data_IF_081128461925
#
_entry.id   IF_081128461925
#
_cell.length_a   1.000
_cell.length_b   1.000
_cell.length_c   1.000
_cell.angle_alpha   90.00
_cell.angle_beta   90.00
_cell.angle_gamma   90.00
#
_symmetry.space_group_name_H-M   'P 1'
#
loop_
_entity.id
_entity.type
_entity.pdbx_description
1 polymer ?
#
# COMPACT_ATOMS: atom_id res chain seq x y z
N UNK A 1 -12.83 -75.47 -61.81
CA UNK A 1 -14.09 -74.10 -61.94
C UNK A 1 -13.59 -73.78 -60.42
N UNK A 2 -13.25 -72.88 -60.05
CA UNK A 2 -12.51 -72.47 -58.58
C UNK A 2 -12.61 -70.92 -58.71
N UNK A 3 -13.62 -70.71 -57.57
CA UNK A 3 -13.36 -69.14 -57.63
C UNK A 3 -13.08 -68.23 -57.07
N UNK A 4 -12.07 -67.85 -56.75
CA UNK A 4 -11.22 -67.20 -55.51
C UNK A 4 -12.06 -66.25 -54.83
N UNK A 5 -12.69 -66.11 -53.56
CA UNK A 5 -12.44 -64.08 -53.22
C UNK A 5 -11.58 -63.72 -52.48
N UNK A 6 -11.14 -62.43 -52.86
CA UNK A 6 -10.22 -61.75 -52.39
C UNK A 6 -10.92 -61.09 -51.50
N UNK A 7 -10.64 -60.84 -50.38
CA UNK A 7 -11.06 -60.13 -49.12
C UNK A 7 -10.35 -58.70 -49.21
N UNK A 8 -10.79 -57.53 -48.90
CA UNK A 8 -10.19 -56.24 -48.83
C UNK A 8 -9.95 -56.17 -47.08
N UNK A 9 -8.75 -56.36 -46.85
CA UNK A 9 -7.87 -56.21 -45.23
C UNK A 9 -6.75 -55.26 -45.74
N UNK A 10 -6.63 -54.05 -45.08
CA UNK A 10 -5.62 -53.06 -44.83
C UNK A 10 -5.56 -51.93 -45.13
N UNK A 11 -6.40 -50.86 -44.52
CA UNK A 11 -6.89 -49.99 -44.94
C UNK A 11 -7.33 -49.16 -43.24
N UNK A 12 -7.33 -49.71 -42.50
CA UNK A 12 -8.10 -48.92 -41.45
C UNK A 12 -6.83 -48.56 -40.04
N UNK A 13 -5.61 -48.96 -40.09
CA UNK A 13 -4.81 -49.23 -39.17
C UNK A 13 -4.17 -47.94 -38.76
N UNK A 14 -4.23 -46.63 -40.02
CA UNK A 14 -3.21 -45.66 -39.92
C UNK A 14 -4.05 -43.90 -39.64
N UNK A 15 -5.49 -44.17 -39.39
CA UNK A 15 -6.41 -43.33 -39.20
C UNK A 15 -6.41 -42.90 -37.94
N UNK A 16 -6.42 -44.25 -37.31
CA UNK A 16 -6.45 -43.86 -35.65
C UNK A 16 -5.32 -43.54 -34.74
N UNK A 17 -4.40 -43.87 -35.38
CA UNK A 17 -3.26 -43.31 -34.49
C UNK A 17 -3.38 -41.69 -34.53
N UNK A 18 -3.48 -41.30 -35.60
CA UNK A 18 -3.01 -39.57 -35.89
C UNK A 18 -4.64 -39.08 -35.27
N UNK A 19 -5.62 -39.33 -35.03
CA UNK A 19 -6.77 -39.42 -34.35
C UNK A 19 -6.67 -39.31 -32.84
N UNK A 20 -6.14 -40.44 -32.34
CA UNK A 20 -5.58 -40.88 -30.59
C UNK A 20 -4.46 -39.97 -30.52
N UNK A 21 -3.58 -39.61 -31.58
CA UNK A 21 -2.73 -38.27 -31.10
C UNK A 21 -2.95 -37.00 -31.04
N UNK A 22 -3.75 -36.79 -31.61
CA UNK A 22 -4.57 -35.67 -31.43
C UNK A 22 -5.78 -35.22 -30.15
N UNK A 23 -6.60 -36.21 -30.12
CA UNK A 23 -7.01 -36.77 -28.96
C UNK A 23 -6.15 -36.59 -27.67
N UNK A 24 -5.08 -37.23 -27.43
CA UNK A 24 -3.70 -37.28 -26.32
C UNK A 24 -3.58 -35.70 -25.94
N UNK A 25 -3.06 -34.90 -27.24
CA UNK A 25 -2.64 -33.85 -27.07
C UNK A 25 -3.51 -32.29 -26.63
N UNK A 26 -4.85 -32.72 -27.13
CA UNK A 26 -5.47 -31.76 -26.67
C UNK A 26 -5.99 -32.09 -25.67
N UNK A 27 -6.35 -32.84 -25.29
CA UNK A 27 -6.41 -33.58 -23.63
C UNK A 27 -5.50 -33.42 -22.04
N UNK A 28 -4.13 -32.98 -23.14
CA UNK A 28 -2.84 -32.89 -22.28
C UNK A 28 -3.12 -30.95 -22.65
N UNK A 29 -3.42 -30.48 -23.16
CA UNK A 29 -3.46 -28.92 -23.72
C UNK A 29 -4.46 -28.83 -22.53
N UNK A 30 -5.79 -29.41 -22.48
CA UNK A 30 -6.65 -28.67 -22.03
C UNK A 30 -6.44 -29.29 -20.00
N UNK A 31 -5.99 -30.53 -19.83
CA UNK A 31 -5.19 -30.39 -18.50
C UNK A 31 -3.88 -29.35 -17.98
N UNK A 32 -3.18 -29.01 -19.32
CA UNK A 32 -2.57 -28.01 -18.79
C UNK A 32 -2.92 -26.44 -18.64
N UNK A 33 -4.06 -26.42 -19.08
CA UNK A 33 -5.09 -24.90 -18.97
C UNK A 33 -5.70 -25.18 -17.19
N UNK A 34 -6.04 -26.45 -17.19
CA UNK A 34 -7.08 -26.85 -15.82
C UNK A 34 -6.21 -26.77 -14.46
N UNK A 35 -4.93 -26.23 -14.59
CA UNK A 35 -3.85 -26.36 -13.79
C UNK A 35 -3.93 -25.00 -13.06
N UNK A 36 -4.19 -23.98 -13.64
CA UNK A 36 -3.63 -22.83 -13.22
C UNK A 36 -5.37 -21.97 -12.78
N UNK A 37 -6.06 -22.44 -12.11
CA UNK A 37 -7.39 -21.66 -11.77
C UNK A 37 -7.44 -22.14 -9.98
N UNK A 38 -6.59 -21.58 -9.61
CA UNK A 38 -6.83 -21.73 -8.15
C UNK A 38 -7.97 -20.75 -7.74
N UNK A 39 -9.38 -20.95 -7.40
CA UNK A 39 -9.72 -19.13 -7.86
C UNK A 39 -9.76 -18.66 -6.10
N UNK A 40 -8.80 -17.87 -6.10
CA UNK A 40 -8.70 -16.94 -4.51
C UNK A 40 -10.07 -16.41 -4.07
N UNK A 41 -9.83 -16.84 -2.60
CA UNK A 41 -10.72 -16.65 -1.56
C UNK A 41 -10.68 -15.19 -0.88
N UNK A 42 -11.60 -14.83 -1.37
CA UNK A 42 -12.05 -13.49 -0.41
C UNK A 42 -12.93 -14.06 1.03
N UNK A 43 -11.95 -13.36 2.60
CA UNK A 43 -12.35 -13.71 3.39
C UNK A 43 -12.55 -12.30 4.23
N UNK A 44 -13.74 -11.89 4.56
CA UNK A 44 -13.91 -10.75 5.62
C UNK A 44 -13.61 -11.52 7.35
N UNK A 45 -12.28 -10.86 7.75
CA UNK A 45 -11.90 -10.88 8.79
C UNK A 45 -12.52 -9.73 9.97
N UNK A 46 -13.08 -8.97 9.45
CA UNK A 46 -13.71 -8.00 10.85
C UNK A 46 -14.71 -6.89 9.69
N UNK A 47 -15.64 -6.51 9.72
CA UNK A 47 -16.99 -5.71 9.28
C UNK A 47 -16.21 -4.18 10.13
N UNK A 48 -16.65 -3.05 9.80
CA UNK A 48 -16.57 -1.98 10.76
C UNK A 48 -18.25 -1.56 10.94
N UNK A 49 -18.66 -1.24 11.84
CA UNK A 49 -20.06 -1.03 12.44
C UNK A 49 -20.34 1.06 12.49
N UNK A 50 -19.21 1.55 12.25
CA UNK A 50 -18.95 2.88 12.60
C UNK A 50 -19.24 3.20 13.58
N UNK A 51 -19.00 2.73 14.60
CA UNK A 51 -19.42 2.55 16.16
C UNK A 51 -17.69 2.94 17.23
N UNK A 52 -17.64 2.07 17.88
CA UNK A 52 -16.85 2.20 18.63
C UNK A 52 -15.36 1.30 18.10
N UNK A 53 -15.39 0.79 17.13
CA UNK A 53 -14.56 -0.31 16.40
C UNK A 53 -13.87 0.42 14.95
N UNK A 54 -14.66 1.72 14.87
CA UNK A 54 -14.29 2.56 13.71
C UNK A 54 -15.09 2.45 12.62
N UNK A 55 -14.70 3.33 11.82
CA UNK A 55 -15.15 3.10 10.04
C UNK A 55 -14.04 3.66 9.17
N UNK A 56 -14.05 3.63 7.96
CA UNK A 56 -13.44 4.11 7.08
C UNK A 56 -12.08 3.67 6.70
N UNK A 57 -10.92 2.54 6.87
CA UNK A 57 -10.35 1.70 7.07
C UNK A 57 -9.39 2.22 5.95
N UNK A 58 -8.54 3.65 6.03
CA UNK A 58 -7.70 3.75 4.48
C UNK A 58 -6.73 3.00 4.07
N UNK A 59 -6.14 2.87 5.71
CA UNK A 59 -4.76 2.58 4.82
C UNK A 59 -4.58 1.11 5.27
N UNK A 60 -3.07 0.71 4.79
CA UNK A 60 -3.64 -0.97 4.54
C UNK A 60 -3.09 -1.32 6.10
N UNK A 61 -3.00 -2.82 6.20
CA UNK A 61 -2.52 -3.25 7.27
C UNK A 61 -1.41 -4.05 7.34
N UNK A 62 -0.43 -3.75 8.65
CA UNK A 62 0.73 -4.20 9.14
C UNK A 62 0.36 -5.92 10.17
N UNK A 63 1.27 -6.82 9.40
CA UNK A 63 1.53 -8.04 10.39
C UNK A 63 2.59 -7.66 11.27
N UNK A 64 2.53 -8.39 12.42
CA UNK A 64 3.32 -8.67 13.18
C UNK A 64 4.06 -10.20 13.06
N UNK A 65 5.26 -10.80 13.36
CA UNK A 65 5.64 -12.25 13.36
C UNK A 65 4.81 -13.58 13.91
N UNK A 66 4.00 -13.18 14.50
CA UNK A 66 2.84 -13.66 15.03
C UNK A 66 1.59 -13.99 14.29
N UNK A 67 1.64 -13.19 13.05
CA UNK A 67 0.39 -12.83 12.19
C UNK A 67 -0.10 -12.35 12.95
N UNK A 68 -0.51 -11.15 13.34
CA UNK A 68 -1.62 -10.51 13.86
C UNK A 68 -1.54 -9.65 13.10
N UNK A 69 -2.70 -8.79 12.94
CA UNK A 69 -2.53 -7.57 12.06
C UNK A 69 -3.26 -6.19 12.65
N UNK A 70 -2.72 -5.41 12.35
CA UNK A 70 -2.78 -4.03 13.09
C UNK A 70 -3.41 -3.49 11.98
N UNK A 71 -4.20 -2.46 11.93
CA UNK A 71 -4.40 -1.16 10.75
C UNK A 71 -5.20 0.36 11.68
N UNK A 72 -5.60 1.14 11.12
CA UNK A 72 -6.03 2.25 11.30
C UNK A 72 -7.54 2.87 10.46
N UNK A 73 -8.33 3.37 11.44
CA UNK A 73 -9.57 3.70 10.74
C UNK A 73 -9.52 5.28 10.85
N UNK A 74 -9.80 6.15 9.73
CA UNK A 74 -10.31 7.48 9.78
C UNK A 74 -10.97 7.77 10.77
N UNK A 75 -11.94 7.95 11.22
CA UNK A 75 -12.98 7.38 12.08
C UNK A 75 -13.74 7.07 12.87
N UNK A 76 -14.76 7.21 13.71
CA UNK A 76 -15.12 6.08 15.40
C UNK A 76 -14.16 5.86 16.10
N UNK A 77 -14.62 5.26 17.15
CA UNK A 77 -13.84 5.04 18.25
C UNK A 77 -14.89 5.61 18.94
N UNK A 78 -14.22 5.53 20.34
CA UNK A 78 -15.08 6.28 22.04
C UNK A 78 -15.67 7.55 22.07
N UNK A 79 -14.30 8.48 20.65
CA UNK A 79 -14.50 9.90 20.29
C UNK A 79 -14.82 10.61 19.24
N UNK A 80 -14.81 9.59 17.88
CA UNK A 80 -14.93 9.84 16.53
C UNK A 80 -14.01 10.14 15.72
N UNK A 81 -12.82 10.30 16.32
CA UNK A 81 -11.29 10.84 15.95
C UNK A 81 -10.45 9.58 15.25
N UNK A 82 -11.00 8.53 15.26
CA UNK A 82 -10.66 7.43 14.87
C UNK A 82 -10.00 6.13 15.72
N UNK A 83 -9.03 5.46 14.91
CA UNK A 83 -8.81 3.82 16.11
C UNK A 83 -7.98 3.52 15.32
N UNK A 84 -7.02 2.50 16.12
CA UNK A 84 -5.85 1.35 15.74
C UNK A 84 -6.44 0.49 16.58
N UNK A 85 -6.29 -0.47 15.40
CA UNK A 85 -7.14 -1.86 15.91
C UNK A 85 -5.88 -2.79 15.66
N UNK A 86 -6.40 -3.84 16.54
CA UNK A 86 -5.92 -5.35 16.24
C UNK A 86 -6.59 -6.87 15.91
N UNK A 87 -6.07 -7.25 14.86
CA UNK A 87 -6.82 -8.89 14.82
C UNK A 87 -6.05 -10.14 15.48
N UNK A 88 -6.34 -10.96 16.07
CA UNK A 88 -5.83 -11.78 16.63
C UNK A 88 -6.51 -13.00 16.21
N UNK A 89 -5.99 -14.42 15.84
CA UNK A 89 -6.44 -15.44 15.40
C UNK A 89 -6.79 -16.40 16.20
N UNK A 90 -8.18 -16.38 16.11
CA UNK A 90 -8.52 -17.50 17.83
C UNK A 90 -9.34 -18.42 17.20
N UNK A 91 -8.77 -19.68 17.17
CA UNK A 91 -9.59 -21.30 16.17
C UNK A 91 -9.43 -20.86 14.91
N UNK A 92 -10.85 -21.00 14.92
CA UNK A 92 -10.68 -20.85 13.03
C UNK A 92 -11.15 -19.09 12.52
N UNK A 93 -11.42 -18.52 13.65
CA UNK A 93 -11.72 -16.72 12.94
C UNK A 93 -10.87 -15.52 13.92
N UNK A 94 -11.12 -14.51 13.79
CA UNK A 94 -10.29 -13.54 14.37
C UNK A 94 -11.28 -12.98 15.08
N UNK A 95 -10.23 -12.41 15.96
CA UNK A 95 -10.92 -11.40 17.19
C UNK A 95 -10.28 -10.22 17.11
N UNK A 96 -11.66 -9.23 17.03
CA UNK A 96 -11.29 -8.49 16.74
C UNK A 96 -11.05 -7.34 18.04
N UNK A 97 -10.10 -6.15 18.56
CA UNK A 97 -9.56 -5.24 19.16
C UNK A 97 -9.05 -4.10 18.92
N UNK A 98 -10.09 -2.71 19.45
CA UNK A 98 -9.54 -1.32 19.09
C UNK A 98 -8.68 -1.77 20.51
N UNK A 99 -7.11 -1.01 20.08
CA UNK A 99 -6.18 -1.26 21.18
C UNK A 99 -6.01 0.44 21.45
N UNK A 100 -6.34 1.45 20.66
CA UNK A 100 -6.27 2.89 20.95
C UNK A 100 -7.42 3.75 20.24
N UNK A 101 -8.04 4.60 20.93
CA UNK A 101 -9.17 5.36 20.26
C UNK A 101 -8.77 6.75 20.11
N UNK A 102 -8.37 8.01 19.56
CA UNK A 102 -7.97 9.00 18.84
C UNK A 102 -9.09 9.86 19.94
N UNK A 103 -9.18 10.85 20.48
CA UNK A 103 -9.51 12.34 21.05
C UNK A 103 -9.63 11.82 22.57
N UNK A 104 -8.75 10.56 23.19
CA UNK A 104 -8.96 10.27 24.58
C UNK A 104 -8.29 11.13 25.47
N UNK A 105 -7.31 12.25 24.83
CA UNK A 105 -6.53 13.26 26.18
C UNK A 105 -6.25 14.50 25.39
N UNK A 106 -5.65 15.51 26.25
CA UNK A 106 -5.91 16.58 25.66
C UNK A 106 -4.68 17.16 24.71
N UNK A 107 -4.84 17.53 23.41
CA UNK A 107 -3.77 17.78 22.21
C UNK A 107 -3.95 16.18 21.18
N UNK A 108 -4.53 15.28 21.61
CA UNK A 108 -4.28 13.92 20.92
C UNK A 108 -4.92 13.52 19.25
N UNK A 109 -4.01 13.42 18.61
CA UNK A 109 -4.46 13.38 17.53
C UNK A 109 -5.49 13.05 16.92
N UNK A 110 -6.34 12.84 15.90
CA UNK A 110 -7.55 12.89 14.62
C UNK A 110 -7.13 12.82 13.77
N UNK A 111 -8.10 11.65 13.32
CA UNK A 111 -7.68 11.09 11.53
C UNK A 111 -6.43 10.77 11.24
N UNK A 112 -6.42 9.20 11.72
CA UNK A 112 -5.44 8.55 11.39
C UNK A 112 -5.39 7.88 9.87
N UNK A 113 -4.51 8.69 8.86
CA UNK A 113 -5.05 8.00 7.53
C UNK A 113 -3.76 7.20 7.00
N UNK A 114 -3.04 7.07 7.35
CA UNK A 114 -1.58 6.14 7.40
C UNK A 114 -1.36 4.98 8.15
N UNK A 115 -0.74 4.15 7.38
CA UNK A 115 -0.53 2.71 8.12
C UNK A 115 0.20 2.86 9.54
N UNK A 116 0.04 2.11 10.79
CA UNK A 116 1.14 2.01 11.76
C UNK A 116 1.77 0.92 11.46
N UNK A 117 3.18 1.54 11.95
CA UNK A 117 4.37 0.41 11.22
C UNK A 117 4.86 0.20 12.93
N UNK A 118 5.48 -0.97 12.91
CA UNK A 118 6.32 -1.12 13.73
C UNK A 118 7.87 -1.09 13.52
N UNK A 119 8.20 -0.18 14.49
CA UNK A 119 9.67 0.67 14.53
C UNK A 119 10.39 0.08 15.81
N UNK A 120 11.23 0.82 16.23
CA UNK A 120 12.17 0.70 17.30
C UNK A 120 11.96 0.11 19.29
N UNK A 121 12.04 -0.85 19.23
CA UNK A 121 11.24 -1.38 20.87
C UNK A 121 10.38 -2.38 20.61
N UNK A 122 10.05 -2.73 18.94
CA UNK A 122 8.23 -3.17 18.94
C UNK A 122 7.07 -2.45 19.12
N UNK A 123 7.40 -0.81 19.19
CA UNK A 123 6.32 -0.15 19.24
C UNK A 123 5.59 0.13 17.92
N UNK A 124 4.44 0.81 17.97
CA UNK A 124 3.53 0.58 16.87
C UNK A 124 4.04 1.98 16.74
N UNK A 125 4.25 2.88 15.21
CA UNK A 125 4.29 3.53 15.04
C UNK A 125 3.16 4.74 13.90
N UNK A 126 2.74 5.84 13.76
CA UNK A 126 2.23 6.35 12.76
C UNK A 126 1.77 7.55 13.10
N UNK A 127 1.13 8.09 11.94
CA UNK A 127 0.73 9.77 11.73
C UNK A 127 -1.09 9.66 12.06
N UNK A 128 -1.49 11.01 12.59
CA UNK A 128 -2.98 11.95 12.26
C UNK A 128 -2.72 12.79 11.07
N UNK A 129 -3.65 12.70 10.78
CA UNK A 129 -3.93 13.96 9.79
C UNK A 129 -4.29 15.43 10.17
N UNK A 130 -4.86 14.91 11.22
CA UNK A 130 -5.17 16.27 12.50
C UNK A 130 -4.73 15.97 14.19
N UNK A 131 -5.66 17.16 14.32
CA UNK A 131 -5.05 17.12 15.64
C UNK A 131 -3.61 17.34 16.56
N UNK A 132 -3.06 17.27 17.81
CA UNK A 132 -2.17 18.25 18.65
C UNK A 132 -2.29 19.29 19.20
N UNK A 133 -1.49 19.75 19.21
CA UNK A 133 -1.13 20.99 20.40
C UNK A 133 -1.90 22.22 19.18
N UNK A 134 -1.92 22.10 18.27
CA UNK A 134 -2.09 23.68 17.12
C UNK A 134 -2.97 22.48 16.16
N UNK A 135 -3.51 21.42 16.25
CA UNK A 135 -4.61 20.94 14.84
C UNK A 135 -3.78 20.38 13.65
N UNK A 136 -2.44 20.45 13.51
CA UNK A 136 -2.12 20.02 12.23
C UNK A 136 -1.62 18.79 11.88
N UNK A 137 -2.01 17.80 13.57
CA UNK A 137 -1.57 16.55 12.79
C UNK A 137 0.02 16.38 13.95
N UNK A 138 -0.45 15.00 14.29
CA UNK A 138 1.02 14.46 15.10
C UNK A 138 1.34 13.28 14.64
N UNK A 139 2.72 13.05 15.07
CA UNK A 139 3.28 12.00 15.07
C UNK A 139 3.53 11.11 16.42
N UNK A 140 2.58 9.62 16.29
CA UNK A 140 2.80 9.02 17.64
C UNK A 140 3.20 7.90 17.71
N UNK A 141 3.24 7.11 18.91
CA UNK A 141 4.07 5.81 19.10
C UNK A 141 2.46 4.97 20.15
N UNK A 142 2.93 3.79 20.11
CA UNK A 142 1.77 3.14 20.63
C UNK A 142 2.61 1.70 21.15
N UNK A 143 2.65 2.19 22.89
CA UNK A 143 3.40 0.60 23.91
C UNK A 143 2.30 -0.29 23.62
N UNK A 144 2.14 -1.57 23.55
CA UNK A 144 2.01 -2.59 24.55
C UNK A 144 1.64 -2.82 25.68
N UNK A 145 0.69 -3.20 26.24
CA UNK A 145 1.02 -3.83 27.45
C UNK A 145 2.27 -4.55 28.09
N UNK A 146 2.55 -4.68 29.42
CA UNK A 146 3.61 -5.58 29.63
C UNK A 146 2.90 -6.92 29.93
N UNK A 147 4.01 -7.73 29.24
CA UNK A 147 3.26 -9.28 29.41
C UNK A 147 2.81 -9.68 30.34
N UNK A 148 3.29 -9.14 32.17
CA UNK A 148 2.40 -9.53 33.20
C UNK A 148 1.43 -9.04 33.25
N UNK A 149 0.40 -7.85 32.50
CA UNK A 149 -0.59 -7.25 32.78
C UNK A 149 -1.64 -8.43 32.64
N UNK A 150 -2.44 -8.49 34.36
CA UNK A 150 -3.33 -9.85 34.29
C UNK A 150 -4.70 -9.48 34.11
N UNK A 151 -5.20 -7.44 34.12
CA UNK A 151 -6.71 -6.97 33.61
C UNK A 151 -7.24 -7.24 32.17
N UNK A 152 -8.20 -7.32 32.42
CA UNK A 152 -9.19 -8.21 31.70
C UNK A 152 -8.92 -6.91 29.90
N UNK A 153 -8.73 -5.86 30.38
CA UNK A 153 -8.38 -4.83 29.13
C UNK A 153 -6.92 -3.71 29.46
N UNK A 154 -5.86 -4.35 29.36
CA UNK A 154 -4.49 -3.55 29.61
C UNK A 154 -4.37 -2.92 28.04
N UNK A 155 -5.00 -1.61 28.22
CA UNK A 155 -4.69 -0.58 27.76
C UNK A 155 -3.02 -0.22 26.63
N UNK A 156 -3.08 -0.41 25.60
CA UNK A 156 -2.04 0.57 25.24
C UNK A 156 -1.17 1.87 25.52
N UNK A 157 -0.14 2.30 25.64
CA UNK A 157 -0.03 3.50 25.81
C UNK A 157 0.48 4.27 24.81
N UNK A 158 -0.12 5.74 24.08
CA UNK A 158 0.08 6.10 22.96
C UNK A 158 0.79 7.13 23.78
N UNK A 159 1.93 7.62 22.93
CA UNK A 159 2.88 9.07 22.95
C UNK A 159 3.06 9.82 21.91
N UNK A 160 2.66 11.11 21.86
CA UNK A 160 2.92 11.94 21.00
C UNK A 160 4.42 12.25 20.87
N UNK A 161 5.12 12.10 20.10
CA UNK A 161 6.40 12.28 19.72
C UNK A 161 6.34 13.52 18.70
N UNK A 162 5.41 13.75 18.26
CA UNK A 162 5.38 15.21 17.62
C UNK A 162 4.19 15.81 17.05
N UNK A 163 3.90 17.16 17.42
CA UNK A 163 2.54 17.84 16.94
C UNK A 163 3.36 19.11 15.98
N UNK A 164 2.77 18.60 15.50
CA UNK A 164 2.97 20.02 13.98
C UNK A 164 2.34 20.88 13.62
N UNK A 165 2.49 22.12 13.67
CA UNK A 165 2.38 23.70 13.97
C UNK A 165 1.48 24.33 12.84
N UNK A 166 1.36 23.55 11.75
CA UNK A 166 1.52 24.30 10.52
C UNK A 166 1.97 25.44 9.81
N UNK A 167 3.07 25.61 10.41
CA UNK A 167 4.20 26.82 10.50
C UNK A 167 4.98 26.07 9.19
N UNK A 168 6.61 26.58 9.22
CA UNK A 168 7.45 25.91 8.55
C UNK A 168 7.92 24.41 8.81
N UNK A 169 7.48 23.33 9.44
CA UNK A 169 7.10 22.26 9.89
C UNK A 169 6.78 21.37 8.86
N UNK A 170 5.67 21.83 8.65
CA UNK A 170 4.91 21.41 7.77
C UNK A 170 3.13 20.92 8.34
N UNK A 171 2.13 20.53 7.79
CA UNK A 171 0.48 20.25 8.49
C UNK A 171 0.12 18.97 8.00
N UNK A 172 -0.04 18.20 8.39
CA UNK A 172 -1.08 17.39 7.97
C UNK A 172 -0.35 16.01 7.19
N UNK A 173 0.27 15.16 7.88
CA UNK A 173 0.69 14.62 7.52
C UNK A 173 -0.50 13.08 7.29
N UNK A 174 -0.36 13.09 5.27
CA UNK A 174 -1.19 12.22 4.60
C UNK A 174 -0.40 10.69 4.40
N UNK A 175 -1.36 9.77 3.84
CA UNK A 175 -0.96 8.81 3.75
C UNK A 175 0.37 8.14 3.49
N UNK A 176 1.55 8.59 4.06
CA UNK A 176 2.87 7.90 4.27
C UNK A 176 3.31 7.23 5.31
N UNK A 177 3.59 6.06 5.09
CA UNK A 177 4.14 5.12 6.47
C UNK A 177 5.05 6.11 6.67
N UNK A 178 5.63 5.63 7.91
CA UNK A 178 6.77 6.17 8.63
C UNK A 178 7.84 5.16 8.48
N UNK A 179 9.03 5.88 7.94
CA UNK A 179 10.05 5.41 8.07
C UNK A 179 11.66 5.38 9.17
N UNK A 180 12.38 4.40 8.93
CA UNK A 180 12.97 4.55 9.98
C UNK A 180 14.62 4.32 9.82
N UNK A 181 15.40 4.92 10.11
CA UNK A 181 16.89 4.66 9.98
C UNK A 181 17.63 3.96 10.91
N UNK A 182 18.70 3.21 10.40
CA UNK A 182 19.89 2.56 11.65
C UNK A 182 19.78 3.04 12.60
N UNK A 183 19.60 3.95 13.12
CA UNK A 183 19.99 5.19 14.36
C UNK A 183 18.66 5.20 15.11
N UNK A 184 17.33 5.16 14.53
CA UNK A 184 16.42 4.49 14.99
C UNK A 184 15.71 6.58 14.83
N UNK A 185 16.06 7.17 13.87
CA UNK A 185 15.30 8.40 13.38
C UNK A 185 14.20 8.32 12.69
N UNK A 186 13.63 9.41 12.98
CA UNK A 186 11.74 8.81 11.95
C UNK A 186 11.99 9.71 11.28
N UNK A 187 11.24 9.24 9.99
CA UNK A 187 11.17 9.71 8.73
C UNK A 187 9.62 9.94 8.31
N UNK A 188 9.15 11.20 7.76
CA UNK A 188 7.81 11.24 6.86
C UNK A 188 7.37 12.49 5.88
N UNK A 189 6.28 12.59 5.80
CA UNK A 189 6.09 13.71 4.81
C UNK A 189 4.73 14.60 5.58
N UNK A 190 4.68 15.97 5.66
CA UNK A 190 3.89 16.35 5.83
C UNK A 190 3.22 17.45 4.60
N UNK A 191 1.87 17.07 4.47
CA UNK A 191 1.38 17.28 2.78
C UNK A 191 1.09 18.94 2.48
N UNK A 192 1.06 19.53 3.46
CA UNK A 192 0.55 20.99 3.51
C UNK A 192 1.41 21.65 4.20
N UNK A 193 1.62 23.23 4.31
CA UNK A 193 2.72 24.33 5.16
C UNK A 193 3.66 24.08 4.53
N UNK A 194 4.39 23.83 5.39
CA UNK A 194 6.44 24.27 5.23
C UNK A 194 6.33 26.17 4.60
N UNK A 195 7.67 26.01 4.18
CA UNK A 195 8.22 27.22 4.34
C UNK A 195 7.79 27.94 2.95
N UNK A 196 6.85 27.19 1.99
CA UNK A 196 6.22 27.76 0.76
C UNK A 196 4.73 26.77 0.76
N UNK A 197 4.32 26.23 1.71
CA UNK A 197 2.42 26.01 1.60
C UNK A 197 2.84 24.71 0.93
N UNK A 198 3.94 24.23 0.04
CA UNK A 198 3.81 22.44 -0.57
C UNK A 198 3.93 21.50 -0.01
N UNK A 199 4.13 21.39 1.79
CA UNK A 199 4.79 20.43 2.34
C UNK A 199 6.16 20.63 2.58
N UNK A 200 6.18 19.48 3.10
CA UNK A 200 8.05 18.69 3.75
C UNK A 200 8.16 17.39 3.86
N UNK A 201 9.10 17.34 3.80
CA UNK A 201 9.89 16.19 4.30
C UNK A 201 10.80 16.42 5.90
N UNK A 202 10.14 15.59 6.75
CA UNK A 202 10.73 16.10 7.92
C UNK A 202 10.98 14.56 8.52
N UNK A 203 12.08 14.64 9.74
CA UNK A 203 13.02 13.96 10.16
C UNK A 203 12.79 13.81 11.62
N UNK A 204 12.46 13.12 12.69
CA UNK A 204 12.63 13.37 14.16
C UNK A 204 13.75 12.28 14.54
N UNK A 205 14.37 13.40 15.25
CA UNK A 205 15.58 12.25 16.01
C UNK A 205 15.72 12.55 17.56
N UNK A 206 15.80 11.19 18.12
CA UNK A 206 15.66 10.99 19.51
C UNK A 206 16.53 12.15 19.97
N UNK A 207 16.48 12.98 21.61
CA UNK A 207 16.55 13.90 21.69
C UNK A 207 16.60 14.14 23.18
N UNK A 208 17.26 13.23 24.27
CA UNK A 208 16.94 13.07 25.75
C UNK A 208 16.18 12.26 25.88
N UNK A 209 15.07 12.73 26.47
CA UNK A 209 13.67 12.04 26.62
C UNK A 209 12.71 12.20 25.81
N UNK A 210 12.79 12.79 25.04
CA UNK A 210 11.97 13.66 23.79
C UNK A 210 12.25 13.30 21.81
N UNK A 211 11.58 14.06 21.34
CA UNK A 211 12.10 13.90 20.16
C UNK A 211 12.62 15.77 19.76
N UNK A 212 12.86 15.50 18.28
CA UNK A 212 13.56 16.66 18.22
C UNK A 212 13.03 16.59 16.18
N UNK A 213 12.23 18.03 15.74
CA UNK A 213 11.73 17.65 14.73
C UNK A 213 13.03 18.86 13.38
N UNK A 214 13.38 18.15 12.48
CA UNK A 214 13.95 18.75 11.79
C UNK A 214 13.25 18.79 10.29
N UNK A 215 13.23 19.79 9.13
CA UNK A 215 12.79 19.83 8.31
C UNK A 215 14.05 19.25 7.28
N UNK A 216 13.71 18.20 6.40
CA UNK A 216 15.27 18.22 5.37
C UNK A 216 14.75 18.59 3.96
N UNK A 217 13.57 18.61 3.40
CA UNK A 217 12.96 19.56 2.78
C UNK A 217 11.78 20.19 2.67
N UNK A 218 11.72 21.29 1.84
CA UNK A 218 10.67 21.67 1.95
C UNK A 218 10.02 22.36 0.45
N UNK A 219 9.40 21.36 -0.09
CA UNK A 219 8.96 21.58 -1.56
C UNK A 219 8.79 23.00 -1.63
N UNK A 220 8.67 23.28 -3.32
CA UNK A 220 8.47 24.77 -4.07
C UNK A 220 7.32 24.78 -4.50
N UNK A 221 6.72 23.51 -5.25
CA UNK A 221 5.22 23.41 -6.15
C UNK A 221 5.52 23.58 -7.19
N UNK A 222 6.79 23.63 -7.25
CA UNK A 222 7.56 23.63 -8.96
C UNK A 222 8.23 22.48 -9.50
N UNK A 223 9.69 22.54 -10.25
CA UNK A 223 9.95 21.58 -10.69
C UNK A 223 10.27 20.44 -9.16
N UNK A 224 10.30 21.04 -8.29
CA UNK A 224 10.86 20.05 -7.34
C UNK A 224 9.30 19.12 -6.59
N UNK A 225 8.46 19.32 -7.52
CA UNK A 225 6.99 18.61 -7.02
C UNK A 225 6.43 19.49 -5.40
N UNK A 226 5.49 19.16 -5.12
CA UNK A 226 4.55 20.44 -3.65
C UNK A 226 3.46 18.31 -3.43
N UNK A 227 3.31 19.29 -2.26
CA UNK A 227 1.96 18.17 -1.67
C UNK A 227 2.18 16.46 -1.75
N UNK A 228 3.75 16.21 -0.53
CA UNK A 228 4.02 14.57 -1.11
C UNK A 228 2.65 14.29 -0.08
N UNK A 229 2.42 13.01 -0.47
CA UNK A 229 0.44 12.24 -0.07
C UNK A 229 1.65 10.34 0.24
N UNK A 230 3.14 10.31 0.01
CA UNK A 230 3.48 9.20 0.71
C UNK A 230 4.77 9.40 1.50
N UNK A 231 4.89 8.06 2.30
CA UNK A 231 6.16 7.89 2.85
C UNK A 231 7.32 8.33 2.08
N UNK A 232 8.76 7.86 2.70
CA UNK A 232 9.50 7.62 2.05
C UNK A 232 10.25 6.67 2.05
N UNK A 233 10.97 6.12 1.00
CA UNK A 233 11.64 4.61 1.05
C UNK A 233 13.49 5.18 0.60
N UNK A 234 14.54 4.24 1.35
CA UNK A 234 15.88 4.49 2.00
C UNK A 234 16.24 3.74 0.77
N UNK A 235 17.72 3.86 0.03
CA UNK A 235 18.66 3.13 -0.72
C UNK A 235 19.56 2.85 0.82
N UNK A 236 20.59 1.98 0.21
CA UNK A 236 21.86 1.67 1.18
C UNK A 236 22.38 3.26 0.85
N UNK A 237 22.80 3.81 0.21
CA UNK A 237 23.64 4.88 0.21
C UNK A 237 23.02 6.10 1.27
N UNK A 238 21.73 5.82 1.63
CA UNK A 238 21.39 6.75 2.64
C UNK A 238 20.39 8.02 1.79
N UNK A 239 19.79 7.89 0.37
CA UNK A 239 19.08 8.70 -0.13
C UNK A 239 17.78 8.39 0.02
N UNK A 240 17.05 9.12 0.13
CA UNK A 240 15.42 8.55 0.21
C UNK A 240 14.72 9.24 -0.92
N UNK A 241 13.40 8.46 -1.35
CA UNK A 241 12.90 8.35 -2.88
C UNK A 241 11.09 8.64 -1.94
N UNK A 242 10.58 9.75 -2.40
CA UNK A 242 9.34 9.79 -2.23
C UNK A 242 8.59 10.24 -3.70
N UNK A 243 7.37 10.36 -3.57
CA UNK A 243 6.33 11.27 -4.45
C UNK A 243 5.86 12.25 -3.98
N UNK A 244 5.41 13.30 -4.83
CA UNK A 244 4.58 14.31 -4.62
C UNK A 244 3.11 14.29 -5.88
N UNK A 245 1.74 14.83 -5.15
CA UNK A 245 1.07 14.98 -6.09
C UNK A 245 0.88 15.95 -6.76
N UNK A 246 1.64 17.57 -6.63
CA UNK A 246 1.53 18.61 -6.91
C UNK A 246 2.72 18.90 -7.25
N UNK A 247 3.22 20.07 -8.52
CA UNK A 247 4.20 20.50 -8.99
C UNK A 247 4.78 19.45 -9.99
N UNK A 248 6.47 19.34 -10.09
CA UNK A 248 7.12 19.07 -11.40
C UNK A 248 7.05 19.63 -12.59
N UNK A 249 7.60 19.25 -13.75
CA UNK A 249 7.60 20.26 -14.61
C UNK A 249 5.93 20.47 -15.82
N UNK A 250 5.34 19.05 -14.95
CA UNK A 250 3.98 19.48 -15.91
C UNK A 250 2.68 19.49 -15.05
N UNK A 251 3.57 19.92 -13.53
CA UNK A 251 2.18 20.41 -12.56
C UNK A 251 1.43 19.08 -11.96
N UNK A 252 1.62 17.89 -12.40
CA UNK A 252 1.20 16.35 -12.35
C UNK A 252 1.67 15.71 -11.42
N UNK A 253 2.35 16.40 -10.55
CA UNK A 253 3.44 15.40 -9.98
C UNK A 253 4.37 14.84 -9.75
N UNK A 254 5.36 14.89 -9.50
CA UNK A 254 6.97 13.98 -9.39
C UNK A 254 7.56 12.95 -8.39
N UNK A 255 8.55 12.16 -8.87
CA UNK A 255 9.05 11.46 -8.64
C UNK A 255 10.30 11.49 -7.84
N UNK A 256 10.65 11.99 -6.37
CA UNK A 256 12.00 12.77 -5.96
C UNK A 256 12.95 11.89 -5.30
N UNK A 257 14.06 12.03 -5.42
CA UNK A 257 15.33 11.83 -4.52
C UNK A 257 16.09 12.88 -3.84
N UNK A 258 16.02 12.66 -2.36
CA UNK A 258 16.74 13.66 -1.43
C UNK A 258 18.08 12.87 -1.02
N UNK A 259 19.25 13.18 -1.58
CA UNK A 259 20.78 12.87 -1.03
C UNK A 259 21.31 13.65 -0.06
N UNK A 260 21.74 12.99 1.09
CA UNK A 260 22.44 13.89 2.46
C UNK A 260 23.60 14.76 1.64
N UNK A 261 24.08 15.63 2.00
CA UNK A 261 25.10 16.30 1.49
C UNK A 261 25.70 16.77 2.99
N UNK A 262 26.95 17.52 2.30
CA UNK A 262 27.91 18.18 3.93
C UNK A 262 27.41 18.66 4.60
N UNK A 263 26.53 19.57 3.82
CA UNK A 263 25.69 21.21 4.00
C UNK A 263 23.90 20.97 4.20
N UNK A 264 23.73 19.65 4.52
CA UNK A 264 22.34 19.36 4.26
C UNK A 264 21.86 18.35 3.57
N UNK A 265 20.68 18.45 2.63
CA UNK A 265 20.11 17.50 1.65
C UNK A 265 20.13 18.43 0.35
N UNK A 266 20.24 17.88 -0.96
CA UNK A 266 19.62 17.90 -2.23
C UNK A 266 18.69 17.32 -2.78
N UNK A 267 17.95 17.64 -3.37
CA UNK A 267 17.02 16.95 -3.92
C UNK A 267 17.62 17.58 -5.62
N UNK A 268 17.10 15.98 -6.24
CA UNK A 268 16.94 15.60 -7.84
C UNK A 268 15.62 15.09 -8.07
N UNK A 269 14.46 15.90 -9.11
CA UNK A 269 13.74 15.31 -9.43
C UNK A 269 13.66 14.53 -10.61
N UNK A 270 13.62 13.24 -10.12
CA UNK A 270 13.80 11.60 -10.78
C UNK A 270 12.84 11.36 -12.24
N UNK A 271 11.93 12.23 -11.72
CA UNK A 271 10.29 12.03 -13.27
C UNK A 271 9.46 13.10 -12.80
N UNK A 272 9.15 13.57 -13.61
CA UNK A 272 7.60 14.59 -13.25
C UNK A 272 6.66 13.62 -14.21
N UNK A 273 5.46 13.70 -13.75
CA UNK A 273 4.25 12.79 -14.02
C UNK A 273 3.79 14.25 -15.11
N UNK A 274 2.78 13.20 -16.20
CA UNK A 274 1.68 14.28 -17.09
C UNK A 274 0.55 13.18 -17.21
N UNK A 275 -0.78 14.06 -16.96
CA UNK A 275 -1.79 13.77 -17.18
C UNK A 275 -1.92 12.19 -17.93
N UNK A 276 -0.89 11.99 -18.89
CA UNK A 276 -1.08 10.50 -19.58
C UNK A 276 -0.62 9.49 -18.95
N UNK A 277 0.29 10.00 -17.91
CA UNK A 277 1.62 8.69 -17.03
C UNK A 277 1.14 8.74 -15.43
N UNK A 278 -0.04 9.51 -15.54
CA UNK A 278 -0.58 9.38 -14.16
C UNK A 278 -0.91 10.97 -13.40
N UNK A 279 -1.35 11.16 -12.72
CA UNK A 279 -1.03 12.44 -11.73
C UNK A 279 -1.04 12.21 -10.22
N UNK A 280 -0.04 12.61 -9.79
CA UNK A 280 0.21 12.50 -8.18
C UNK A 280 0.46 10.53 -8.25
N UNK A 281 1.68 9.97 -7.00
CA UNK A 281 1.88 8.82 -7.19
C UNK A 281 1.77 8.38 -5.63
N UNK A 282 1.49 7.48 -5.54
CA UNK A 282 1.51 6.69 -4.05
C UNK A 282 2.80 6.05 -3.77
N UNK A 283 2.71 5.58 -2.55
CA UNK A 283 4.00 5.11 -2.01
C UNK A 283 5.02 4.23 -3.18
N UNK A 284 6.45 4.04 -2.66
CA UNK A 284 7.40 3.79 -3.16
C UNK A 284 7.92 2.45 -2.41
N UNK A 285 8.36 1.45 -3.22
CA UNK A 285 9.13 0.97 -2.90
C UNK A 285 10.26 0.37 -3.57
N UNK A 286 11.32 -0.56 -3.52
CA UNK A 286 12.71 -0.62 -3.97
C UNK A 286 13.00 -2.01 -3.91
N UNK A 287 13.76 -2.73 -4.86
CA UNK A 287 13.77 -3.81 -4.94
C UNK A 287 15.48 -4.29 -4.67
N UNK A 288 15.74 -5.11 -4.37
CA UNK A 288 17.08 -5.50 -4.40
C UNK A 288 18.24 -5.09 -5.13
N UNK A 289 17.79 -4.62 -6.27
CA UNK A 289 18.63 -3.86 -7.17
C UNK A 289 18.93 -2.41 -7.36
N UNK A 290 17.80 -1.96 -6.66
CA UNK A 290 17.71 -0.39 -6.66
C UNK A 290 16.46 0.06 -7.34
N UNK A 291 16.22 -0.74 -8.14
CA UNK A 291 15.05 -0.36 -9.10
C UNK A 291 13.59 -0.05 -7.78
N UNK A 292 13.10 1.15 -8.34
CA UNK A 292 12.29 1.55 -7.46
C UNK A 292 10.73 1.87 -8.21
N UNK A 293 9.78 1.22 -7.83
CA UNK A 293 8.18 1.01 -7.79
C UNK A 293 7.46 1.36 -7.54
N UNK A 294 6.14 2.39 -8.39
CA UNK A 294 5.15 3.16 -7.89
C UNK A 294 3.76 2.95 -8.48
N UNK A 295 3.04 3.15 -8.37
CA UNK A 295 1.54 3.51 -8.44
C UNK A 295 1.31 4.63 -8.78
N UNK A 296 0.64 5.25 -9.99
CA UNK A 296 0.21 6.57 -9.75
C UNK A 296 -1.36 6.31 -10.30
N UNK A 297 -1.71 7.55 -9.65
CA UNK A 297 -3.58 7.59 -10.07
C UNK A 297 -4.13 9.09 -9.03
N UNK A 298 -3.95 10.02 -9.78
CA UNK A 298 -4.06 10.89 -9.78
C UNK A 298 -5.83 11.06 -8.78
N UNK A 299 -5.99 11.66 -7.52
CA UNK A 299 -7.26 12.35 -6.84
C UNK A 299 -8.03 13.41 -7.56
N UNK A 300 -7.03 13.91 -8.87
CA UNK A 300 -7.40 15.44 -9.97
C UNK A 300 -7.69 14.25 -11.27
N UNK A 301 -8.07 12.99 -11.01
CA UNK A 301 -8.97 12.36 -12.72
C UNK A 301 -7.21 12.66 -13.21
N UNK A 302 -6.43 12.22 -13.13
CA UNK A 302 -5.50 11.49 -13.95
C UNK A 302 -6.00 10.04 -14.44
N UNK A 303 -4.75 9.08 -15.21
CA UNK A 303 -4.78 7.94 -15.53
C UNK A 303 -3.94 7.42 -14.55
N UNK A 304 -4.29 6.07 -14.04
CA UNK A 304 -3.59 5.13 -13.25
C UNK A 304 -2.78 4.17 -14.07
N UNK A 305 -1.60 3.80 -13.32
CA UNK A 305 -0.29 3.36 -13.77
C UNK A 305 0.40 2.68 -13.18
N UNK A 306 1.07 1.56 -13.41
CA UNK A 306 2.43 1.18 -12.31
C UNK A 306 3.74 1.29 -13.58
N UNK A 307 4.68 1.92 -12.61
CA UNK A 307 5.95 2.79 -13.34
C UNK A 307 7.10 1.53 -12.31
N UNK A 308 8.28 1.60 -12.93
CA UNK A 308 9.19 1.29 -12.77
C UNK A 308 10.37 2.25 -13.34
N UNK A 309 11.54 2.84 -12.17
CA UNK A 309 12.75 3.71 -12.20
C UNK A 309 13.90 2.69 -12.27
N UNK A 310 14.52 2.48 -13.26
CA UNK A 310 15.80 1.22 -13.06
C UNK A 310 17.01 2.51 -12.97
N UNK A 311 17.94 2.34 -12.38
CA UNK A 311 19.27 2.69 -12.19
C UNK A 311 20.00 2.46 -14.05
N UNK A 312 20.23 3.59 -14.06
CA UNK A 312 21.14 3.82 -15.58
C UNK A 312 21.74 5.09 -15.79
N UNK A 313 23.32 4.63 -15.40
CA UNK A 313 24.48 5.44 -16.00
C UNK A 313 24.63 6.44 -15.00
N UNK A 314 24.27 6.29 -13.71
CA UNK A 314 24.21 7.27 -12.68
C UNK A 314 23.31 8.29 -12.41
N UNK A 315 21.95 7.71 -13.48
CA UNK A 315 20.52 8.71 -13.28
C UNK A 315 19.28 7.13 -13.31
N UNK A 316 18.00 7.73 -12.80
CA UNK A 316 17.23 6.41 -13.08
C UNK A 316 16.54 6.65 -14.45
N UNK A 317 16.26 5.75 -15.14
CA UNK A 317 15.17 5.67 -16.52
C UNK A 317 14.07 5.16 -15.47
N UNK A 318 12.85 6.02 -16.53
CA UNK A 318 11.50 5.63 -16.02
C UNK A 318 10.67 4.98 -17.52
N UNK A 319 10.02 3.91 -16.45
CA UNK A 319 9.49 3.22 -17.35
C UNK A 319 7.85 2.64 -17.36
N UNK A 320 6.98 2.71 -17.90
CA UNK A 320 5.84 2.29 -17.91
C UNK A 320 5.58 0.90 -17.85
N UNK A 321 4.85 0.29 -16.69
CA UNK A 321 4.47 -0.91 -16.54
C UNK A 321 3.35 -1.47 -17.31
N UNK A 322 2.61 -0.46 -16.76
CA UNK A 322 1.00 -0.95 -17.01
C UNK A 322 0.75 0.80 -17.03
N UNK A 323 -0.53 0.81 -18.11
CA UNK A 323 -1.53 1.72 -17.92
C UNK A 323 -2.74 1.23 -17.65
N UNK A 324 -3.66 1.60 -16.65
CA UNK A 324 -4.94 0.99 -16.21
C UNK A 324 -6.12 1.95 -16.39
N UNK A 325 -5.74 3.32 -17.16
CA UNK A 325 -6.54 4.19 -17.45
C UNK A 325 -7.45 5.11 -16.88
N UNK A 326 -8.64 5.56 -17.11
CA UNK A 326 -8.88 6.70 -16.13
C UNK A 326 -10.11 6.45 -15.37
N UNK A 327 -10.53 5.09 -15.41
CA UNK A 327 -11.51 4.29 -13.94
C UNK A 327 -11.17 4.03 -13.20
N UNK A 328 -9.89 4.54 -12.87
CA UNK A 328 -9.36 4.29 -11.33
C UNK A 328 -9.19 5.67 -10.44
N UNK A 329 -9.74 5.46 -9.67
CA UNK A 329 -9.01 6.30 -8.83
C UNK A 329 -7.48 6.02 -7.80
N UNK A 330 -6.48 6.90 -8.25
CA UNK A 330 -5.35 6.92 -7.60
C UNK A 330 -5.03 5.96 -6.29
N UNK A 331 -4.61 5.10 -6.38
CA UNK A 331 -4.63 4.27 -5.00
C UNK A 331 -2.67 5.37 -4.14
N UNK A 332 -2.87 5.63 -3.42
CA UNK A 332 -2.07 6.01 -2.20
C UNK A 332 -1.01 5.25 -1.88
N UNK A 333 -1.50 4.34 -2.23
CA UNK A 333 -0.77 3.04 -1.33
C UNK A 333 0.93 3.06 -2.00
N UNK A 334 1.55 2.00 -2.09
CA UNK A 334 3.16 1.44 -1.73
C UNK A 334 2.26 -0.04 -3.02
N UNK A 335 3.01 -0.15 -4.47
CA UNK A 335 2.98 -1.40 -4.66
C UNK A 335 3.62 -2.24 -3.74
N UNK A 336 3.25 -4.24 -3.68
CA UNK A 336 4.27 -5.15 -2.59
C UNK A 336 4.19 -5.92 -3.45
N UNK A 337 5.83 -6.80 -3.71
CA UNK A 337 6.28 -7.93 -4.14
C UNK A 337 5.58 -9.03 -3.21
N UNK A 338 5.12 -10.01 -3.69
CA UNK A 338 5.45 -11.83 -3.55
C UNK A 338 6.60 -11.94 -3.58
N UNK A 339 6.77 -13.18 -2.70
CA UNK A 339 8.00 -14.38 -2.92
C UNK A 339 8.67 -14.14 -4.37
N UNK A 340 7.40 -14.12 -5.40
CA UNK A 340 8.38 -14.64 -6.45
C UNK A 340 8.17 -13.53 -7.49
N UNK A 341 8.28 -11.93 -6.98
CA UNK A 341 8.56 -11.23 -7.42
C UNK A 341 7.79 -10.52 -8.54
N UNK A 342 6.37 -11.06 -8.39
CA UNK A 342 5.28 -10.34 -8.94
C UNK A 342 4.55 -9.13 -8.08
N UNK A 343 4.37 -7.99 -8.71
CA UNK A 343 4.20 -6.81 -7.83
C UNK A 343 2.52 -6.92 -8.17
N UNK A 344 1.96 -6.26 -7.05
CA UNK A 344 0.61 -5.95 -6.77
C UNK A 344 0.25 -4.66 -5.95
N UNK A 345 -1.03 -4.11 -6.12
CA UNK A 345 -1.48 -2.87 -5.78
C UNK A 345 -2.93 -2.75 -6.11
N UNK A 346 -3.63 -1.96 -5.00
CA UNK A 346 -4.91 -1.60 -5.27
C UNK A 346 -5.41 -0.60 -6.26
N UNK A 347 -6.23 -0.81 -7.08
CA UNK A 347 -7.17 -0.14 -8.11
C UNK A 347 -8.33 -0.01 -7.81
N UNK A 348 -8.87 0.95 -6.87
CA UNK A 348 -10.38 1.61 -6.61
C UNK A 348 -10.85 1.90 -7.37
N UNK A 349 -12.20 2.42 -8.11
CA UNK A 349 -13.20 2.39 -8.90
C UNK A 349 -13.36 4.03 -8.84
N UNK A 350 -13.76 4.47 -9.92
CA UNK A 350 -14.45 5.73 -9.52
C UNK A 350 -15.74 6.12 -9.66
N UNK A 351 -16.38 4.96 -9.57
CA UNK A 351 -18.28 4.81 -9.57
C UNK A 351 -18.70 4.74 -8.00
N UNK A 352 -19.70 4.96 -7.75
CA UNK A 352 -20.38 4.81 -6.34
C UNK A 352 -20.85 3.04 -6.02
N UNK A 353 -20.56 2.52 -7.19
CA UNK A 353 -20.17 1.03 -6.53
C UNK A 353 -19.51 0.35 -5.45
N UNK A 354 -18.70 1.45 -5.53
CA UNK A 354 -17.82 0.73 -4.17
C UNK A 354 -16.90 -0.38 -4.77
N UNK A 355 -16.53 -0.38 -5.74
CA UNK A 355 -15.91 -1.71 -6.32
C UNK A 355 -14.12 -1.25 -6.77
N UNK A 356 -13.40 -1.90 -6.86
CA UNK A 356 -12.26 -2.27 -7.81
C UNK A 356 -11.25 -3.35 -7.48
N UNK A 357 -10.40 -3.40 -7.98
CA UNK A 357 -9.34 -4.69 -7.85
C UNK A 357 -8.08 -4.79 -7.33
N UNK A 358 -7.68 -5.31 -6.81
CA UNK A 358 -6.20 -5.86 -6.95
C UNK A 358 -5.44 -6.03 -8.05
N UNK A 359 -4.52 -5.86 -8.90
CA UNK A 359 -3.86 -5.84 -9.86
C UNK A 359 -2.71 -6.72 -9.56
N UNK A 360 -2.13 -7.49 -10.25
CA UNK A 360 -0.71 -8.51 -10.37
C UNK A 360 -0.42 -7.82 -11.35
N UNK A 361 0.65 -7.85 -11.61
CA UNK A 361 1.98 -7.62 -12.83
C UNK A 361 3.05 -8.78 -12.85
N UNK A 362 2.98 -9.77 -13.26
CA UNK A 362 4.42 -10.46 -13.43
C UNK A 362 5.17 -10.48 -14.28
N UNK A 363 6.64 -10.57 -14.00
CA UNK A 363 7.88 -10.27 -14.97
C UNK A 363 7.72 -11.51 -15.89
N UNK A 364 7.87 -11.35 -16.92
CA UNK A 364 8.47 -12.06 -18.00
C UNK A 364 9.42 -11.74 -18.96
N UNK A 365 10.53 -12.41 -18.81
CA UNK A 365 12.04 -11.56 -19.55
C UNK A 365 11.79 -9.88 -19.38
N UNK A 366 11.97 -9.38 -20.36
CA UNK A 366 12.03 -7.79 -20.23
C UNK A 366 10.79 -6.88 -20.66
N UNK A 367 9.84 -7.94 -19.67
CA UNK A 367 8.14 -7.22 -19.74
C UNK A 367 7.34 -7.78 -18.40
N UNK A 368 6.28 -7.14 -18.12
CA UNK A 368 5.28 -7.06 -16.98
C UNK A 368 4.03 -7.61 -17.87
N UNK A 369 3.58 -8.72 -17.29
CA UNK A 369 2.20 -9.34 -17.71
C UNK A 369 1.52 -8.97 -16.53
N UNK A 370 0.05 -7.97 -16.78
CA UNK A 370 -0.64 -7.79 -16.10
C UNK A 370 -1.48 -8.77 -16.19
N UNK A 371 -2.24 -8.91 -14.97
CA UNK A 371 -3.89 -9.47 -14.86
C UNK A 371 -4.26 -8.75 -13.59
N UNK A 372 -5.64 -8.88 -13.29
CA UNK A 372 -6.82 -8.95 -12.39
C UNK A 372 -6.52 -10.13 -11.47
N UNK A 373 -6.16 -9.44 -9.87
CA UNK A 373 -5.71 -10.68 -9.04
C UNK A 373 -6.61 -11.05 -8.29
N UNK A 374 -7.65 -9.77 -8.07
CA UNK A 374 -9.27 -10.43 -7.64
C UNK A 374 -9.98 -8.89 -7.71
N UNK A 375 -10.90 -9.16 -8.13
CA UNK A 375 -12.10 -7.78 -7.99
C UNK A 375 -13.10 -7.97 -6.77
N UNK A 376 -13.26 -6.95 -6.29
CA UNK A 376 -14.26 -6.46 -5.23
C UNK A 376 -15.67 -6.04 -6.03
N UNK A 377 -16.53 -6.51 -4.99
CA UNK A 377 -18.06 -6.50 -5.66
C UNK A 377 -18.86 -5.18 -5.33
N UNK A 378 -17.67 -4.68 -4.02
CA UNK A 378 -18.61 -3.31 -3.20
C UNK A 378 -19.73 -3.74 -2.23
N UNK A 379 -19.82 -5.04 -1.81
CA UNK A 379 -21.27 -5.35 -0.88
C UNK A 379 -19.85 -6.30 0.61
N UNK A 380 -19.55 -7.09 0.14
CA UNK A 380 -18.37 -7.70 0.86
C UNK A 380 -17.20 -7.24 1.71
N UNK A 381 -16.37 -6.44 0.58
CA UNK A 381 -15.80 -5.37 0.29
C UNK A 381 -15.33 -4.73 -0.64
N UNK A 382 -14.98 -3.26 -0.79
CA UNK A 382 -14.62 -2.57 -1.87
C UNK A 382 -13.49 -1.66 -1.43
N UNK A 383 -13.02 -0.85 -2.49
CA UNK A 383 -12.58 0.40 -2.59
C UNK A 383 -11.07 0.03 -1.73
N UNK A 384 -10.80 -0.53 -1.98
CA UNK A 384 -9.17 -0.89 -1.84
C UNK A 384 -8.23 -0.13 -2.21
N UNK A 385 -7.79 1.01 -0.95
CA UNK A 385 -7.11 2.11 -0.94
C UNK A 385 -5.36 2.15 -0.43
N UNK A 386 -5.19 1.02 0.45
CA UNK A 386 -4.11 0.70 1.50
C UNK A 386 -3.40 -0.02 0.60
N UNK A 387 -2.09 -0.07 1.04
CA UNK A 387 -0.88 -1.04 0.65
C UNK A 387 -1.60 -2.48 0.62
N UNK A 388 -1.00 -3.63 0.04
CA UNK A 388 -1.92 -4.80 0.62
C UNK A 388 -0.10 -5.48 1.44
N UNK A 389 -0.44 -6.15 2.00
CA UNK A 389 0.59 -7.13 2.98
C UNK A 389 0.64 -8.39 2.54
N UNK A 390 1.61 -9.35 2.50
CA UNK A 390 1.54 -10.78 2.53
C UNK A 390 1.80 -11.33 3.61
N UNK A 391 1.46 -12.28 4.36
CA UNK A 391 2.03 -13.70 5.04
C UNK A 391 3.29 -14.50 4.42
N UNK A 392 3.54 -14.90 5.52
CA UNK A 392 4.40 -15.97 4.74
C UNK A 392 4.08 -17.31 4.09
N UNK A 393 2.99 -17.26 3.89
CA UNK A 393 2.18 -18.27 3.47
C UNK A 393 1.79 -17.90 1.90
N UNK A 394 1.95 -17.02 1.60
CA UNK A 394 1.14 -16.21 0.44
C UNK A 394 -0.23 -15.22 0.78
N UNK A 395 -0.97 -15.61 1.89
CA UNK A 395 -2.04 -14.93 1.71
C UNK A 395 -1.93 -13.12 1.54
N UNK A 396 -2.81 -12.77 1.37
CA UNK A 396 -3.19 -11.40 1.30
C UNK A 396 -3.77 -10.68 2.08
N UNK A 397 -3.16 -9.89 2.99
CA UNK A 397 -4.20 -8.86 3.78
C UNK A 397 -4.36 -7.40 3.39
N UNK A 398 -5.39 -6.42 3.48
CA UNK A 398 -5.92 -5.25 3.24
C UNK A 398 -7.28 -4.56 3.88
N UNK A 399 -7.38 -3.47 3.62
CA UNK A 399 -8.87 -2.96 3.72
C UNK A 399 -9.43 -2.61 2.57
N UNK A 400 -11.01 -2.39 2.88
CA UNK A 400 -11.57 -1.72 1.81
C UNK A 400 -12.25 -0.67 2.65
N UNK A 401 -12.25 0.25 1.74
CA UNK A 401 -13.00 1.51 2.45
C UNK A 401 -14.28 1.75 3.02
N UNK A 402 -15.12 0.60 2.02
CA UNK A 402 -16.31 0.50 2.12
C UNK A 402 -16.91 -1.25 1.42
N UNK A 403 -17.77 -1.12 1.62
CA UNK A 403 -18.66 -2.87 1.83
C UNK A 403 -18.31 -3.39 2.97
N UNK A 404 -18.70 -4.17 3.23
CA UNK A 404 -19.10 -5.04 5.06
C UNK A 404 -20.60 -4.93 5.18
N UNK A 405 -20.92 -5.74 5.81
CA UNK A 405 -22.32 -5.85 7.07
C UNK A 405 -22.91 -4.13 6.92
N UNK A 406 -22.50 -3.32 7.16
CA UNK A 406 -22.61 -1.99 7.51
C UNK A 406 -22.14 -0.77 6.20
N UNK A 407 -21.43 -1.10 5.73
CA UNK A 407 -21.08 -0.65 4.39
C UNK A 407 -19.71 0.59 5.01
N UNK A 408 -19.47 0.34 5.93
CA UNK A 408 -18.25 1.19 6.91
C UNK A 408 -16.86 0.92 7.05
N UNK A 409 -16.86 -0.28 5.93
CA UNK A 409 -15.06 -0.93 5.52
C UNK A 409 -15.07 -2.45 5.90
N UNK A 410 -14.33 -2.67 6.20
CA UNK A 410 -13.69 -4.06 5.87
C UNK A 410 -12.44 -4.40 5.90
N UNK A 411 -11.56 -5.28 7.07
CA UNK A 411 -10.47 -6.11 6.98
C UNK A 411 -11.06 -7.45 6.16
N UNK A 412 -9.79 -7.62 5.20
CA UNK A 412 -10.04 -8.82 4.28
C UNK A 412 -8.56 -9.73 4.18
N UNK A 413 -9.20 -10.95 4.00
CA UNK A 413 -7.96 -11.89 3.79
C UNK A 413 -8.11 -11.95 2.49
N UNK A 414 -6.88 -12.58 1.26
CA UNK A 414 -7.70 -13.24 0.28
C UNK A 414 -6.35 -14.93 -0.12
N UNK A 415 -6.81 -15.54 0.26
CA UNK A 415 -5.63 -16.84 0.14
C UNK A 415 -5.85 -17.19 -1.37
N UNK A 416 -4.92 -17.65 -1.79
CA UNK A 416 -4.25 -18.14 -3.46
C UNK A 416 -5.26 -19.14 -3.64
#
# INVERSE_FOLDING_TARGET
>A
MGETMTGPQLANSFLDRRVLAILRFCCAVIFATALFGQAQTLTVLHSFTGGVDGYEPYAGVTLDQQGRIYGTTIQGGNHGDGVVFRLVREGEGWAFSPIYSFGSQDHDGNNPVSRVVFGPGGLLYGTTSGGGAEGYGTVFSLQPPPTACKAVLCPWVETILYSFTGGADGASPLYGDLAFDHAGNIYGTASYAGSSNNGVVFKLTRSGSGWTESVIWNFTGHGDGGNPVSGVTFDNAGNHYGTSSAGGSNYSGAVYELSPTQSGWSETTLYSFTGETGAGAGGLIMDAYGNVFGITGGLDGGSSAAFELTPQNGSLSFTLLQNFGFEYIGAVAAPTFDSHGSLYGPLPTINDDLTGEIFKLTPSGNQWIYSSFYQFDGSTAGLPLGTVTFDASGNMYGTGLGGGSDYDGAVWEITP
#
